data_IF_515469211425
#
_entry.id   IF_515469211425
#
_cell.length_a   1.000
_cell.length_b   1.000
_cell.length_c   1.000
_cell.angle_alpha   90.00
_cell.angle_beta   90.00
_cell.angle_gamma   90.00
#
_symmetry.space_group_name_H-M   'P 1'
#
loop_
_entity.id
_entity.type
_entity.pdbx_description
1 polymer ?
#
# COMPACT_ATOMS: atom_id res chain seq x y z
N UNK A 1 -35.55 -46.91 -23.43
CA UNK A 1 -34.31 -47.15 -24.09
C UNK A 1 -33.56 -46.05 -23.62
N UNK A 2 -33.02 -45.32 -22.91
CA UNK A 2 -31.41 -44.64 -23.13
C UNK A 2 -31.48 -43.50 -23.51
N UNK A 3 -30.99 -42.30 -22.99
CA UNK A 3 -30.19 -42.37 -21.91
C UNK A 3 -30.47 -40.78 -21.41
N UNK A 4 -30.33 -40.52 -20.28
CA UNK A 4 -29.98 -39.45 -19.68
C UNK A 4 -28.34 -38.83 -19.82
N UNK A 5 -28.20 -37.87 -20.79
CA UNK A 5 -26.71 -37.38 -20.76
C UNK A 5 -26.66 -35.97 -19.74
N UNK A 6 -26.80 -36.36 -18.48
CA UNK A 6 -26.01 -34.78 -17.50
C UNK A 6 -24.84 -34.58 -18.16
N UNK A 7 -24.43 -33.61 -18.43
CA UNK A 7 -22.98 -33.20 -18.78
C UNK A 7 -22.89 -31.40 -17.92
N UNK A 8 -23.31 -31.60 -16.60
CA UNK A 8 -22.03 -31.38 -15.57
C UNK A 8 -20.88 -30.27 -16.02
N UNK A 9 -20.90 -29.26 -15.95
CA UNK A 9 -20.19 -28.44 -14.95
C UNK A 9 -18.91 -28.03 -15.89
N UNK A 10 -18.95 -26.75 -16.22
CA UNK A 10 -17.74 -26.27 -16.14
C UNK A 10 -18.38 -24.32 -15.75
N UNK A 11 -19.01 -24.17 -14.79
CA UNK A 11 -18.70 -23.01 -14.15
C UNK A 11 -17.64 -22.73 -13.47
N UNK A 12 -16.72 -21.88 -15.06
CA UNK A 12 -15.04 -21.43 -13.93
C UNK A 12 -15.82 -20.51 -13.36
N UNK A 13 -16.15 -20.93 -11.90
CA UNK A 13 -15.71 -19.66 -10.99
C UNK A 13 -14.51 -19.26 -10.90
N UNK A 14 -14.00 -18.36 -11.81
CA UNK A 14 -13.24 -17.53 -11.56
C UNK A 14 -13.15 -17.29 -10.14
N UNK A 15 -12.59 -17.46 -9.15
CA UNK A 15 -12.13 -17.26 -7.71
C UNK A 15 -11.53 -16.10 -8.07
N UNK A 16 -11.95 -14.49 -8.29
CA UNK A 16 -10.92 -13.92 -8.00
C UNK A 16 -10.13 -13.54 -6.86
N UNK A 17 -9.02 -14.12 -6.91
CA UNK A 17 -8.18 -13.66 -5.38
C UNK A 17 -7.99 -12.69 -5.03
N UNK A 18 -9.17 -12.31 -4.54
CA UNK A 18 -9.41 -10.75 -3.44
C UNK A 18 -8.25 -11.05 -2.85
N UNK A 19 -6.84 -10.62 -3.02
CA UNK A 19 -5.61 -10.06 -2.32
C UNK A 19 -6.17 -9.25 -0.76
N UNK A 20 -6.81 -9.97 -0.20
CA UNK A 20 -6.80 -9.48 0.95
C UNK A 20 -6.02 -8.31 1.41
N UNK A 21 -6.15 -6.87 1.54
CA UNK A 21 -5.22 -6.19 2.00
C UNK A 21 -5.32 -6.42 3.51
N UNK A 22 -3.86 -6.72 3.89
CA UNK A 22 -3.81 -6.73 5.32
C UNK A 22 -4.17 -5.48 6.08
N UNK A 23 -5.08 -5.70 6.59
CA UNK A 23 -5.67 -4.31 7.45
C UNK A 23 -5.09 -4.75 8.85
N UNK A 24 -4.51 -3.57 10.06
CA UNK A 24 -4.63 -3.30 10.68
C UNK A 24 -5.35 -2.30 11.46
N UNK A 25 -6.42 -2.01 10.98
CA UNK A 25 -7.89 -1.62 11.40
C UNK A 25 -8.36 -0.14 11.46
N UNK A 26 -9.05 0.65 11.36
CA UNK A 26 -9.69 1.94 10.51
C UNK A 26 -8.72 2.85 10.42
N UNK A 27 -7.88 3.29 11.43
CA UNK A 27 -6.81 4.05 11.85
C UNK A 27 -5.62 3.86 10.86
N UNK A 28 -5.30 3.05 10.53
CA UNK A 28 -4.42 2.83 9.53
C UNK A 28 -4.46 2.61 8.24
N UNK A 29 -5.90 2.27 7.68
CA UNK A 29 -6.98 2.15 6.42
C UNK A 29 -6.66 3.53 5.91
N UNK A 30 -7.04 3.79 6.91
CA UNK A 30 -7.65 5.43 6.59
C UNK A 30 -6.18 5.70 6.18
N UNK A 31 -5.35 6.18 6.62
CA UNK A 31 -3.59 6.44 6.34
C UNK A 31 -3.84 6.07 5.37
N UNK A 32 -3.55 4.66 4.43
CA UNK A 32 -3.79 4.46 3.32
C UNK A 32 -4.74 5.19 2.44
N UNK A 33 -5.89 4.98 2.76
CA UNK A 33 -6.62 5.45 1.70
C UNK A 33 -6.12 6.76 1.66
N UNK A 34 -5.62 7.76 2.69
CA UNK A 34 -5.58 10.02 2.45
C UNK A 34 -4.12 9.24 1.20
N UNK A 35 -3.24 8.77 1.22
CA UNK A 35 -2.02 8.58 0.36
C UNK A 35 -2.21 7.86 -1.20
N UNK A 36 -3.42 7.13 -0.74
CA UNK A 36 -3.80 6.55 -2.45
C UNK A 36 -4.90 7.29 -2.98
N UNK A 37 -5.19 8.67 -2.38
CA UNK A 37 -6.29 9.59 -2.68
C UNK A 37 -5.89 10.86 -3.33
N UNK A 38 -7.10 12.15 -3.65
CA UNK A 38 -6.23 13.22 -4.20
C UNK A 38 -5.91 13.85 -3.34
N UNK A 39 -6.09 14.00 -2.21
CA UNK A 39 -5.67 14.78 -1.41
C UNK A 39 -3.17 14.52 -1.33
N UNK A 40 -2.84 13.76 -2.12
CA UNK A 40 -1.75 13.64 -1.79
C UNK A 40 -1.29 13.12 -2.86
N UNK A 41 -1.29 14.01 -4.37
CA UNK A 41 -1.39 13.15 -5.75
C UNK A 41 0.19 12.91 -5.92
N UNK A 42 1.06 13.33 -4.99
CA UNK A 42 2.45 12.67 -5.04
C UNK A 42 2.20 11.23 -4.60
N UNK A 43 1.95 11.13 -3.97
CA UNK A 43 1.89 8.98 -3.53
C UNK A 43 0.41 8.95 -4.85
N UNK A 44 1.01 6.81 -4.91
CA UNK A 44 0.35 6.20 -5.92
C UNK A 44 -0.07 4.99 -5.41
N UNK A 45 0.47 4.89 -4.82
CA UNK A 45 0.14 3.75 -3.48
C UNK A 45 0.80 3.81 -2.37
N UNK A 46 0.16 3.20 -1.17
CA UNK A 46 0.71 3.04 0.17
C UNK A 46 -0.15 2.19 0.91
N UNK A 47 1.00 1.12 1.66
CA UNK A 47 1.16 -0.12 2.12
C UNK A 47 1.45 0.16 3.39
N UNK A 48 0.86 -0.24 4.44
CA UNK A 48 1.89 -1.17 5.82
C UNK A 48 2.01 -2.04 6.00
N UNK A 49 3.31 -2.08 6.10
CA UNK A 49 4.03 -3.74 5.27
C UNK A 49 4.08 -4.10 7.38
N UNK A 50 4.22 -3.52 8.34
CA UNK A 50 3.25 -4.07 9.86
C UNK A 50 2.98 -2.60 10.40
N UNK A 51 2.58 -2.87 11.60
CA UNK A 51 2.37 -1.43 12.16
C UNK A 51 3.45 -0.67 12.77
N UNK A 52 4.56 -0.99 12.44
CA UNK A 52 5.71 0.05 12.35
C UNK A 52 6.29 0.60 11.03
N UNK A 53 5.48 0.17 10.19
CA UNK A 53 6.59 0.46 8.66
C UNK A 53 5.61 0.87 7.50
N UNK A 54 5.35 1.97 7.33
CA UNK A 54 4.67 2.56 6.24
C UNK A 54 5.90 2.51 4.57
N UNK A 55 5.25 2.15 3.89
CA UNK A 55 5.79 2.04 2.72
C UNK A 55 4.51 2.95 1.64
N UNK A 56 5.34 4.15 1.10
CA UNK A 56 4.25 5.17 0.41
C UNK A 56 5.32 4.97 -1.41
N UNK A 57 4.47 4.66 -2.22
CA UNK A 57 5.37 4.50 -3.39
C UNK A 57 4.80 5.46 -4.29
N UNK A 58 6.09 6.16 -5.10
CA UNK A 58 6.08 6.80 -6.30
C UNK A 58 6.76 6.77 -7.30
N UNK A 59 6.75 7.63 -8.07
CA UNK A 59 7.89 7.73 -9.34
C UNK A 59 8.75 8.42 -8.96
N UNK A 60 9.84 8.18 -8.89
CA UNK A 60 11.13 8.18 -8.82
C UNK A 60 11.55 9.68 -9.94
N UNK A 61 11.15 11.22 -10.08
CA UNK A 61 11.35 12.18 -10.82
C UNK A 61 11.70 13.71 -9.96
N UNK A 62 12.31 12.87 -8.57
CA UNK A 62 12.14 14.20 -7.65
C UNK A 62 13.22 14.40 -6.90
N UNK A 63 14.50 14.91 -5.98
CA UNK A 63 14.99 14.64 -4.86
C UNK A 63 14.37 15.33 -3.73
N UNK A 64 14.41 14.73 -2.56
CA UNK A 64 13.65 15.20 -1.30
C UNK A 64 13.05 14.09 -0.76
N UNK A 65 13.17 12.60 -1.42
CA UNK A 65 12.20 11.78 -0.51
C UNK A 65 12.44 11.78 0.75
N UNK A 66 13.55 11.67 1.82
CA UNK A 66 13.71 12.37 2.74
C UNK A 66 12.59 12.83 3.37
N UNK A 67 12.61 14.28 3.04
CA UNK A 67 11.49 15.28 3.48
C UNK A 67 10.13 15.02 3.16
N UNK A 68 9.97 14.17 2.01
CA UNK A 68 8.55 14.07 1.71
C UNK A 68 7.99 13.34 3.03
N UNK A 69 9.17 11.71 3.26
CA UNK A 69 8.80 10.64 4.91
C UNK A 69 8.18 11.81 5.81
N UNK A 70 9.43 12.71 6.40
CA UNK A 70 9.11 13.34 6.94
C UNK A 70 7.79 14.33 7.35
N UNK A 71 6.91 14.78 6.06
CA UNK A 71 6.03 15.35 5.89
C UNK A 71 4.89 14.15 6.01
N UNK A 72 4.98 12.62 6.24
CA UNK A 72 3.99 11.83 5.83
C UNK A 72 4.17 11.79 7.44
N UNK A 73 5.14 11.38 8.18
CA UNK A 73 4.85 11.53 9.51
C UNK A 73 4.32 12.67 10.16
N UNK A 74 4.02 14.16 9.79
CA UNK A 74 3.11 14.90 10.11
C UNK A 74 1.88 14.47 10.11
N UNK A 75 1.21 13.78 9.05
CA UNK A 75 0.05 13.30 8.18
C UNK A 75 -0.53 12.13 9.16
N UNK A 76 0.63 11.30 9.45
CA UNK A 76 0.05 10.43 10.71
C UNK A 76 0.01 10.61 11.86
N UNK A 77 0.56 11.43 12.89
CA UNK A 77 0.54 12.36 13.92
C UNK A 77 -1.01 13.38 13.94
N UNK A 78 -1.84 13.56 12.75
CA UNK A 78 -3.12 14.36 12.88
C UNK A 78 -3.50 13.54 13.03
N UNK A 79 -3.63 11.84 12.09
CA UNK A 79 -4.37 10.64 12.80
C UNK A 79 -4.19 10.10 13.96
N UNK A 80 -3.27 10.53 14.91
CA UNK A 80 -4.06 10.20 15.85
C UNK A 80 -3.27 8.42 16.83
N UNK A 81 -2.50 8.56 15.48
CA UNK A 81 -1.47 6.99 15.65
C UNK A 81 -0.27 7.33 17.01
N UNK A 82 -0.48 6.92 17.60
CA UNK A 82 0.77 7.36 19.02
C UNK A 82 1.89 5.95 18.77
N UNK A 83 2.14 5.38 17.86
CA UNK A 83 3.35 4.47 18.19
C UNK A 83 4.30 5.27 17.55
N UNK A 84 5.25 5.39 19.00
CA UNK A 84 6.30 6.15 18.46
C UNK A 84 7.70 5.60 17.51
N UNK A 85 7.37 4.33 17.21
CA UNK A 85 7.85 3.85 15.92
C UNK A 85 7.89 3.56 14.70
N UNK A 86 6.83 4.28 14.13
CA UNK A 86 6.39 4.30 12.85
C UNK A 86 8.06 4.49 12.18
N UNK A 87 7.86 3.94 11.13
CA UNK A 87 8.97 4.33 10.41
C UNK A 87 8.45 4.54 8.73
N UNK A 88 8.33 5.18 8.06
CA UNK A 88 8.31 5.93 6.75
C UNK A 88 9.17 5.32 5.47
N UNK A 89 8.89 5.11 4.70
CA UNK A 89 9.72 4.38 3.35
C UNK A 89 9.11 5.15 2.16
N UNK A 90 9.70 5.99 1.60
CA UNK A 90 9.19 6.28 -0.17
C UNK A 90 10.43 5.32 -0.66
N UNK A 91 9.43 4.42 -1.72
CA UNK A 91 9.42 3.42 -2.82
C UNK A 91 9.20 3.72 -3.79
N UNK A 92 10.43 3.55 -5.37
CA UNK A 92 10.23 3.65 -6.27
C UNK A 92 8.74 2.99 -6.90
N UNK A 93 7.72 3.08 -7.24
CA UNK A 93 6.87 2.27 -7.26
C UNK A 93 7.04 1.25 -8.96
N UNK A 94 7.73 2.23 -9.76
CA UNK A 94 8.18 1.91 -11.06
C UNK A 94 9.37 0.72 -10.77
N UNK A 95 9.69 1.07 -10.02
CA UNK A 95 11.24 -0.14 -9.96
C UNK A 95 10.52 -1.48 -9.53
N UNK A 96 9.10 -1.36 -8.22
CA UNK A 96 8.58 -2.54 -8.14
C UNK A 96 7.76 -3.27 -9.08
N UNK A 97 7.00 -2.05 -9.50
CA UNK A 97 6.32 -2.76 -10.59
C UNK A 97 6.67 -3.29 -12.16
N UNK A 98 8.09 -3.14 -12.48
CA UNK A 98 8.95 -3.50 -13.34
C UNK A 98 9.97 -4.50 -13.00
N UNK A 99 10.63 -4.52 -12.22
CA UNK A 99 11.69 -5.25 -11.95
C UNK A 99 11.77 -5.64 -10.63
N UNK A 100 10.83 -5.94 -9.73
CA UNK A 100 10.27 -6.83 -8.50
C UNK A 100 11.09 -6.23 -7.08
N UNK A 101 12.05 -4.55 -7.34
CA UNK A 101 13.00 -4.64 -6.75
C UNK A 101 12.60 -3.48 -5.65
N UNK A 102 12.90 -3.22 -4.23
CA UNK A 102 11.95 -2.97 -3.34
C UNK A 102 13.39 -1.39 -3.53
N UNK A 103 12.96 -0.58 -3.98
CA UNK A 103 14.17 0.52 -3.76
C UNK A 103 14.13 1.43 -2.82
N UNK A 104 14.37 2.06 -1.86
CA UNK A 104 14.04 2.71 -0.56
C UNK A 104 14.92 4.37 -1.70
N UNK A 105 13.83 4.67 -1.66
CA UNK A 105 14.43 6.34 -2.26
C UNK A 105 14.76 7.79 -1.28
N UNK A 106 13.78 7.04 0.27
CA UNK A 106 13.77 7.45 1.18
C UNK A 106 13.60 7.35 2.45
N UNK A 107 13.88 8.10 3.61
CA UNK A 107 12.97 7.05 5.21
C UNK A 107 13.11 8.43 6.07
N UNK A 108 11.89 8.24 6.72
CA UNK A 108 12.23 8.94 8.06
C UNK A 108 11.25 8.22 9.25
N UNK A 109 11.74 8.47 10.44
CA UNK A 109 11.10 7.73 11.39
C UNK A 109 10.31 8.86 12.71
N UNK A 110 8.98 8.57 13.00
CA UNK A 110 8.30 9.44 13.50
C UNK A 110 8.42 9.50 14.65
N UNK A 111 8.29 10.78 14.81
CA UNK A 111 8.55 10.75 16.72
C UNK A 111 7.21 11.55 17.43
#
# INVERSE_FOLDING_TARGET
MKRLLIIFLLLSVATTCFALTESFGPKYDEIVIFFQGDDEPGALDAMWESKSLLKIGVFDNSTGYDSYAEHACEIIKEKEIVDKNITIQIIDIKKLAQHEEWVVLGSAQCQ
#
